data_IF_753892825564
#
_entry.id   IF_753892825564
#
_cell.length_a   1.000
_cell.length_b   1.000
_cell.length_c   1.000
_cell.angle_alpha   90.00
_cell.angle_beta   90.00
_cell.angle_gamma   90.00
#
_symmetry.space_group_name_H-M   'P 1'
#
loop_
_entity.id
_entity.type
_entity.pdbx_description
1 polymer ?
#
# COMPACT_ATOMS: atom_id res chain seq x y z
N UNK A 1 11.20 -0.73 2.95
CA UNK A 1 11.05 0.77 3.78
C UNK A 1 11.52 1.75 3.92
N UNK A 2 12.85 1.18 3.49
CA UNK A 2 13.78 2.95 3.09
C UNK A 2 13.59 3.15 2.03
N UNK A 3 13.15 2.95 0.59
CA UNK A 3 13.02 4.22 -0.38
C UNK A 3 11.62 5.19 -0.06
N UNK A 4 10.74 4.33 1.11
CA UNK A 4 9.75 5.27 1.32
C UNK A 4 10.03 5.92 2.61
N UNK A 5 10.95 5.81 3.50
CA UNK A 5 11.77 7.05 4.37
C UNK A 5 12.68 8.03 3.25
N UNK A 6 13.19 8.13 2.56
CA UNK A 6 14.54 8.67 1.69
C UNK A 6 13.37 9.98 0.99
N UNK A 7 11.82 9.02 0.61
CA UNK A 7 11.01 9.71 -0.54
C UNK A 7 10.15 10.71 0.81
N UNK A 8 9.66 10.42 1.97
CA UNK A 8 9.53 11.29 2.77
C UNK A 8 10.07 12.34 3.68
N UNK A 9 12.10 12.00 3.62
CA UNK A 9 12.47 13.21 3.43
C UNK A 9 12.96 14.45 2.24
N UNK A 10 12.57 13.82 0.94
CA UNK A 10 12.50 14.79 -0.13
C UNK A 10 11.24 15.34 0.25
N UNK A 11 10.29 14.75 0.26
CA UNK A 11 8.67 15.62 0.38
C UNK A 11 8.93 16.67 1.55
N UNK A 12 8.94 16.18 2.67
CA UNK A 12 9.88 17.45 3.44
C UNK A 12 10.55 18.51 3.06
N UNK A 13 11.71 17.85 2.35
CA UNK A 13 12.30 18.94 1.84
C UNK A 13 11.67 19.89 0.60
N UNK A 14 10.65 20.01 0.05
CA UNK A 14 9.72 20.33 -0.65
C UNK A 14 9.66 20.03 -1.93
N UNK A 15 10.24 18.95 -2.20
CA UNK A 15 10.18 17.92 -3.59
C UNK A 15 8.82 16.97 -3.64
N UNK A 16 7.78 18.19 -4.20
CA UNK A 16 6.41 17.82 -4.09
C UNK A 16 6.39 16.63 -5.83
N UNK A 17 7.46 16.25 -5.75
CA UNK A 17 7.25 15.31 -7.21
C UNK A 17 7.59 13.67 -6.43
N UNK A 18 8.81 13.95 -5.05
CA UNK A 18 8.06 12.52 -4.39
C UNK A 18 7.22 12.17 -3.69
N UNK A 19 5.83 12.52 -3.62
CA UNK A 19 4.17 12.57 -3.04
C UNK A 19 4.13 11.38 -3.51
N UNK A 20 4.25 11.50 -5.05
CA UNK A 20 4.04 9.74 -6.08
C UNK A 20 4.02 8.96 -5.63
N UNK A 21 5.16 8.96 -5.83
CA UNK A 21 6.50 7.55 -5.40
C UNK A 21 6.25 7.32 -3.88
N UNK A 22 6.22 8.24 -3.06
CA UNK A 22 6.30 7.79 -1.91
C UNK A 22 4.80 6.75 -2.04
N UNK A 23 3.18 7.56 -2.41
CA UNK A 23 2.32 6.90 -2.51
C UNK A 23 2.06 5.45 -2.91
N UNK A 24 3.12 5.40 -4.21
CA UNK A 24 2.98 4.12 -4.77
C UNK A 24 3.98 3.09 -3.99
N UNK A 25 4.86 3.37 -3.60
CA UNK A 25 5.86 2.56 -2.57
C UNK A 25 4.96 2.09 -1.38
N UNK A 26 4.30 3.27 -0.96
CA UNK A 26 3.26 2.11 -0.09
C UNK A 26 2.41 1.19 -0.52
N UNK A 27 1.86 1.36 -1.46
CA UNK A 27 0.52 0.58 -1.97
C UNK A 27 1.78 -1.04 -2.41
N UNK A 28 3.09 -0.99 -2.86
CA UNK A 28 3.78 -2.17 -2.93
C UNK A 28 4.42 -2.83 -1.66
N UNK A 29 4.54 -1.97 -1.12
CA UNK A 29 4.49 -2.24 0.82
C UNK A 29 3.10 -3.50 1.18
N UNK A 30 1.85 -2.39 1.03
CA UNK A 30 0.96 -3.24 0.92
C UNK A 30 0.47 -4.78 0.62
N UNK A 31 0.66 -4.24 -1.10
CA UNK A 31 0.50 -5.54 -1.98
C UNK A 31 1.62 -6.98 -1.15
N UNK A 32 2.77 -6.60 -0.99
CA UNK A 32 3.85 -7.24 -0.27
C UNK A 32 3.13 -8.05 0.97
N UNK A 33 2.49 -7.43 2.07
CA UNK A 33 1.68 -7.80 2.93
C UNK A 33 0.74 -8.72 2.43
N UNK A 34 -0.43 -8.22 1.42
CA UNK A 34 -1.27 -9.21 1.29
C UNK A 34 -1.25 -10.56 0.26
N UNK A 35 -0.25 -10.28 -0.08
CA UNK A 35 0.63 -11.47 -1.10
C UNK A 35 0.54 -12.58 -0.27
N UNK A 36 1.82 -12.43 1.12
CA UNK A 36 2.14 -13.27 2.15
C UNK A 36 1.07 -13.43 3.27
N UNK A 37 -0.04 -12.85 3.50
CA UNK A 37 -0.87 -13.10 4.33
C UNK A 37 -2.51 -13.65 3.87
N UNK A 38 -2.51 -13.19 2.72
CA UNK A 38 -4.16 -13.43 1.75
C UNK A 38 -3.73 -14.59 0.99
N UNK A 39 -3.13 -14.39 -0.18
CA UNK A 39 -2.97 -14.90 -1.77
C UNK A 39 -2.69 -16.76 -1.60
N UNK A 40 -1.22 -16.39 -0.74
CA UNK A 40 -0.65 -17.76 -0.20
C UNK A 40 -1.04 -18.10 0.63
N UNK A 41 -1.70 -18.12 2.15
CA UNK A 41 -2.75 -18.58 2.66
C UNK A 41 -3.68 -19.39 1.69
N UNK A 42 -4.48 -18.47 1.20
CA UNK A 42 -5.66 -19.40 0.15
C UNK A 42 -5.05 -20.42 -0.52
N UNK A 43 -4.08 -20.20 -1.45
CA UNK A 43 -3.64 -21.28 -2.51
C UNK A 43 -3.50 -22.32 -1.52
N UNK A 44 -2.70 -22.30 -0.44
CA UNK A 44 -2.65 -23.74 0.38
C UNK A 44 -4.27 -24.45 1.12
N UNK A 45 -5.26 -23.75 1.02
CA UNK A 45 -6.39 -24.23 1.35
C UNK A 45 -7.06 -24.87 0.24
N UNK A 46 -6.63 -25.03 -0.94
CA UNK A 46 -7.13 -26.05 -1.78
C UNK A 46 -8.38 -25.45 -2.02
N UNK A 47 -9.55 -24.75 -1.88
CA UNK A 47 -10.57 -24.51 -2.08
C UNK A 47 -10.87 -25.06 -3.80
N UNK A 48 -12.49 -25.30 -3.95
CA UNK A 48 -12.60 -26.05 -4.75
C UNK A 48 -13.36 -24.77 -5.92
N UNK A 49 -13.11 -25.32 -7.15
CA UNK A 49 -12.89 -24.58 -8.48
C UNK A 49 -13.89 -22.91 -7.62
N UNK A 50 -15.46 -23.14 -7.58
CA UNK A 50 -16.32 -21.99 -7.40
C UNK A 50 -15.88 -21.12 -6.07
N UNK A 51 -15.06 -21.59 -5.39
CA UNK A 51 -14.94 -20.70 -3.80
C UNK A 51 -13.53 -19.83 -4.12
N UNK A 52 -12.56 -21.05 -5.16
CA UNK A 52 -11.52 -19.78 -5.18
C UNK A 52 -11.61 -19.18 -6.42
N UNK A 53 -12.60 -19.09 -7.25
CA UNK A 53 -12.44 -18.14 -7.84
C UNK A 53 -13.24 -16.90 -7.43
N UNK A 54 -14.70 -17.16 -6.80
CA UNK A 54 -15.28 -16.33 -5.68
C UNK A 54 -14.21 -15.26 -5.04
N UNK A 55 -13.23 -15.74 -4.07
CA UNK A 55 -12.70 -15.63 -3.46
C UNK A 55 -11.09 -14.66 -3.80
N UNK A 56 -10.69 -15.11 -5.55
CA UNK A 56 -9.90 -14.38 -6.10
C UNK A 56 -10.59 -12.92 -6.64
N UNK A 57 -12.28 -13.12 -7.26
CA UNK A 57 -12.78 -12.05 -7.15
C UNK A 57 -12.55 -10.80 -6.09
N UNK A 58 -13.20 -11.56 -4.87
CA UNK A 58 -13.06 -10.43 -3.92
C UNK A 58 -11.41 -10.03 -3.17
N UNK A 59 -10.74 -10.78 -3.52
CA UNK A 59 -9.58 -10.16 -3.23
C UNK A 59 -8.83 -9.46 -4.23
N UNK A 60 -8.98 -9.30 -5.39
CA UNK A 60 -8.67 -8.42 -6.69
C UNK A 60 -9.17 -7.11 -6.68
N UNK A 61 -11.06 -7.19 -6.21
CA UNK A 61 -11.86 -6.00 -6.05
C UNK A 61 -11.59 -4.96 -4.93
N UNK A 62 -11.08 -5.25 -3.86
CA UNK A 62 -11.06 -5.05 -2.28
C UNK A 62 -9.46 -4.70 -2.80
N UNK A 63 -8.36 -4.56 -3.40
CA UNK A 63 -6.87 -4.71 -3.54
C UNK A 63 -7.11 -3.72 -4.36
N UNK A 64 -7.42 -3.74 -5.33
CA UNK A 64 -7.34 -2.46 -6.45
C UNK A 64 -8.28 -1.39 -6.36
N UNK A 65 -9.59 -1.46 -5.11
CA UNK A 65 -10.09 -0.04 -4.68
C UNK A 65 -9.10 0.62 -3.19
N UNK A 66 -8.54 0.09 -2.65
CA UNK A 66 -7.51 0.42 -1.49
C UNK A 66 -6.12 0.76 -2.28
N UNK A 67 -5.68 0.44 -3.40
CA UNK A 67 -4.39 1.16 -4.00
C UNK A 67 -5.34 2.07 -4.77
N UNK A 68 -6.19 2.32 -5.51
CA UNK A 68 -6.26 3.18 -6.49
C UNK A 68 -6.49 4.47 -5.53
N UNK A 69 -7.38 4.07 -4.18
CA UNK A 69 -7.69 5.10 -3.42
C UNK A 69 -6.42 6.03 -2.82
N UNK A 70 -5.25 5.21 -2.57
CA UNK A 70 -3.61 5.44 -2.41
C UNK A 70 -3.55 6.47 -3.64
N UNK A 71 -3.43 5.82 -4.71
CA UNK A 71 -2.86 6.69 -5.97
C UNK A 71 -3.33 7.79 -6.13
N UNK A 72 -4.85 8.10 -5.32
CA UNK A 72 -5.50 9.57 -5.68
C UNK A 72 -4.64 10.31 -4.81
N UNK A 73 -4.96 9.71 -3.14
CA UNK A 73 -4.03 10.48 -2.24
C UNK A 73 -2.60 10.97 -3.23
N UNK A 74 -2.03 10.09 -3.37
CA UNK A 74 -0.59 10.59 -4.14
C UNK A 74 -0.67 12.00 -5.10
N UNK A 75 -1.91 12.07 -5.37
CA UNK A 75 -1.85 13.29 -6.85
C UNK A 75 -2.47 14.20 -6.38
N UNK A 76 -3.44 14.26 -4.68
CA UNK A 76 -4.63 15.44 -4.74
C UNK A 76 -3.98 15.86 -3.21
N UNK A 77 -3.39 15.29 -2.33
CA UNK A 77 -2.95 15.75 -1.23
C UNK A 77 -1.70 16.79 -0.96
N UNK A 78 -1.59 17.97 -0.61
CA UNK A 78 -0.80 18.70 0.09
C UNK A 78 0.74 18.36 0.55
N UNK A 79 1.48 18.77 0.70
CA UNK A 79 2.86 18.32 1.05
C UNK A 79 2.71 17.80 2.88
N UNK A 80 1.95 18.27 3.52
CA UNK A 80 1.77 18.17 4.50
C UNK A 80 0.26 17.06 5.34
N UNK A 81 -0.21 17.30 4.56
CA UNK A 81 -0.92 15.82 4.56
C UNK A 81 -0.12 14.59 3.67
N UNK A 82 0.55 14.80 2.77
CA UNK A 82 1.36 14.15 2.28
C UNK A 82 2.23 13.29 3.35
N UNK A 83 3.21 14.27 3.79
CA UNK A 83 4.29 13.71 5.49
C UNK A 83 3.40 12.97 6.27
N UNK A 84 1.82 13.59 6.72
CA UNK A 84 1.40 12.94 8.11
C UNK A 84 1.34 11.58 7.27
N UNK A 85 0.54 11.03 6.65
CA UNK A 85 -0.31 9.83 5.97
C UNK A 85 1.43 8.85 6.04
N UNK A 86 2.28 9.37 5.18
CA UNK A 86 3.54 8.50 5.25
C UNK A 86 3.99 8.21 6.26
N UNK A 87 4.46 9.47 7.05
CA UNK A 87 4.63 9.18 8.23
C UNK A 87 3.99 7.97 9.18
N UNK A 88 2.69 8.35 9.23
CA UNK A 88 1.66 7.09 9.96
C UNK A 88 1.79 5.95 10.00
N UNK A 89 1.74 5.84 8.20
CA UNK A 89 2.46 4.44 7.95
C UNK A 89 3.24 3.61 8.41
N UNK A 90 4.45 4.50 8.35
CA UNK A 90 5.80 4.06 8.68
C UNK A 90 6.05 3.63 9.95
N UNK A 91 5.16 4.38 10.85
CA UNK A 91 5.25 4.10 12.17
C UNK A 91 4.33 3.52 12.30
N UNK A 92 3.35 2.89 11.77
CA UNK A 92 2.33 1.64 12.24
C UNK A 92 3.34 -0.18 11.62
N UNK A 93 4.52 0.50 10.53
CA UNK A 93 5.10 -0.65 10.10
C UNK A 93 5.87 -1.07 11.52
N UNK A 94 6.49 -0.04 11.83
CA UNK A 94 7.79 -0.14 12.42
C UNK A 94 6.99 -0.73 14.16
N UNK A 95 6.12 -0.32 14.37
CA UNK A 95 5.52 -1.06 15.99
C UNK A 95 4.62 -2.23 15.32
N UNK A 96 4.88 -2.64 13.98
CA UNK A 96 4.30 -4.26 13.80
C UNK A 96 5.38 -5.30 13.50
N UNK A 97 6.67 -4.91 13.79
CA UNK A 97 8.04 -5.64 13.73
C UNK A 97 8.35 -5.67 14.74
#
# INVERSE_FOLDING_TARGET
MQQAETLTQQIRDGNMQSITAAFETLIQIVDLGVTSLVREPKKRLKFNLVVDKTLNGVINMTTHLGYKRLEKLGTQVDQTTATHYINHFLAFMHQAA
#
